data_IF_792729871796
#
_entry.id   IF_792729871796
#
_cell.length_a   1.000
_cell.length_b   1.000
_cell.length_c   1.000
_cell.angle_alpha   90.00
_cell.angle_beta   90.00
_cell.angle_gamma   90.00
#
_symmetry.space_group_name_H-M   'P 1'
#
loop_
_entity.id
_entity.type
_entity.pdbx_description
1 polymer ?
#
# COMPACT_ATOMS: atom_id res chain seq x y z
N UNK A 1 -39.69 6.39 7.41
CA UNK A 1 -38.81 6.22 6.09
C UNK A 1 -39.33 6.39 6.07
N UNK A 2 -39.64 6.29 7.06
CA UNK A 2 -38.32 5.94 6.37
C UNK A 2 -38.38 5.79 5.73
N UNK A 3 -38.15 5.99 6.27
CA UNK A 3 -37.52 5.49 6.31
C UNK A 3 -37.25 5.94 5.84
N UNK A 4 -37.72 5.90 6.47
CA UNK A 4 -36.41 6.22 6.55
C UNK A 4 -36.21 5.59 6.42
N UNK A 5 -36.37 5.08 6.63
CA UNK A 5 -35.46 5.36 6.38
C UNK A 5 -34.51 4.88 6.49
N UNK A 6 -35.42 5.02 7.11
CA UNK A 6 -34.47 4.79 7.19
C UNK A 6 -34.48 4.72 6.61
N UNK A 7 -33.97 4.43 7.39
CA UNK A 7 -33.81 3.68 7.24
C UNK A 7 -33.23 4.03 6.04
N UNK A 8 -33.89 4.37 6.89
CA UNK A 8 -33.69 3.74 6.20
C UNK A 8 -32.69 4.44 5.88
N UNK A 9 -33.33 4.58 6.89
CA UNK A 9 -31.51 5.29 6.38
C UNK A 9 -31.16 4.88 6.41
N UNK A 10 -31.54 4.65 6.81
CA UNK A 10 -30.58 4.65 6.47
C UNK A 10 -30.39 4.21 6.20
N UNK A 11 -30.97 4.32 6.81
CA UNK A 11 -30.17 4.16 6.25
C UNK A 11 -30.61 3.85 5.93
N UNK A 12 -31.80 3.60 5.41
CA UNK A 12 -30.74 3.64 5.21
C UNK A 12 -31.23 4.00 4.28
N UNK A 13 -31.68 3.66 4.86
CA UNK A 13 -31.49 3.18 3.80
C UNK A 13 -31.04 3.65 3.47
N UNK A 14 -31.78 3.47 3.73
CA UNK A 14 -30.99 3.13 2.87
C UNK A 14 -31.05 3.02 2.12
N UNK A 15 -31.48 2.48 2.43
CA UNK A 15 -31.18 2.24 1.95
C UNK A 15 -31.00 2.41 0.93
N UNK A 16 -31.75 2.30 2.12
CA UNK A 16 -31.16 2.42 1.31
C UNK A 16 -31.26 2.50 0.93
N UNK A 17 -30.90 2.34 1.48
CA UNK A 17 -30.83 2.19 0.55
C UNK A 17 -30.18 2.14 0.73
N UNK A 18 -30.48 1.77 0.75
CA UNK A 18 -29.67 1.96 0.13
C UNK A 18 -29.19 2.79 0.42
N UNK A 19 -29.90 2.64 1.08
CA UNK A 19 -28.51 2.73 1.04
C UNK A 19 -28.50 3.07 1.63
N UNK A 20 -27.89 3.39 1.91
CA UNK A 20 -26.97 4.20 1.86
C UNK A 20 -26.29 4.28 2.10
N UNK A 21 -26.27 4.47 2.26
CA UNK A 21 -25.60 4.60 2.49
C UNK A 21 -25.24 4.87 2.50
N UNK A 22 -24.91 5.26 2.60
CA UNK A 22 -24.82 5.62 2.49
C UNK A 22 -24.32 5.83 1.61
N UNK A 23 -24.97 6.10 1.89
CA UNK A 23 -24.29 6.03 1.10
C UNK A 23 -24.29 6.11 0.33
N UNK A 24 -24.91 6.40 0.05
CA UNK A 24 -24.10 6.80 -0.46
C UNK A 24 -24.04 6.73 -0.78
N UNK A 25 -24.17 6.83 -1.24
CA UNK A 25 -23.74 7.04 -1.99
C UNK A 25 -23.69 7.18 -2.76
N UNK A 26 -24.14 7.53 -2.93
CA UNK A 26 -23.90 7.58 -3.56
C UNK A 26 -23.39 6.82 -4.81
N UNK A 27 -23.80 7.07 -4.53
CA UNK A 27 -23.30 6.08 -6.09
C UNK A 27 -21.84 6.88 -6.26
N UNK A 28 -22.43 8.25 -6.45
CA UNK A 28 -21.20 8.33 -7.28
C UNK A 28 -20.25 8.99 -6.38
N UNK A 29 -20.29 9.14 -5.77
CA UNK A 29 -19.32 9.14 -4.84
C UNK A 29 -19.02 7.84 -4.28
N UNK A 30 -19.68 6.75 -4.07
CA UNK A 30 -19.15 5.81 -3.67
C UNK A 30 -18.22 4.70 -4.79
N UNK A 31 -19.01 5.06 -6.11
CA UNK A 31 -17.99 5.24 -7.23
C UNK A 31 -16.91 5.76 -7.48
N UNK A 32 -16.68 6.86 -6.92
CA UNK A 32 -15.23 7.10 -6.66
C UNK A 32 -14.25 6.33 -6.60
N UNK A 33 -14.91 5.87 -5.31
CA UNK A 33 -14.00 4.38 -4.70
C UNK A 33 -13.53 3.61 -5.44
N UNK A 34 -14.70 3.35 -5.89
CA UNK A 34 -14.18 2.34 -7.33
C UNK A 34 -13.49 2.41 -8.19
N UNK A 35 -13.66 3.89 -8.52
CA UNK A 35 -12.54 4.48 -9.63
C UNK A 35 -11.47 4.23 -9.50
N UNK A 36 -10.91 4.31 -7.69
CA UNK A 36 -9.45 4.84 -7.05
C UNK A 36 -9.22 3.15 -7.29
N UNK A 37 -9.74 2.29 -7.33
CA UNK A 37 -9.50 1.28 -7.12
C UNK A 37 -9.19 0.55 -8.66
N UNK A 38 -8.52 1.24 -9.46
CA UNK A 38 -7.95 0.61 -10.79
C UNK A 38 -6.92 -0.23 -10.21
N UNK A 39 -6.89 -1.38 -10.97
CA UNK A 39 -6.30 -2.64 -10.86
C UNK A 39 -4.65 -2.83 -11.14
N UNK A 40 -3.58 -2.67 -10.01
CA UNK A 40 -2.46 -2.87 -10.00
C UNK A 40 -2.16 -3.95 -10.33
N UNK A 41 -1.39 -4.35 -11.66
CA UNK A 41 -0.53 -5.24 -11.72
C UNK A 41 1.23 -5.71 -11.16
N UNK A 42 1.12 -7.00 -11.61
CA UNK A 42 2.68 -6.96 -11.10
C UNK A 42 3.82 -7.22 -12.34
N UNK A 43 4.55 -6.79 -12.60
CA UNK A 43 5.32 -6.51 -13.75
C UNK A 43 6.53 -7.90 -13.37
N UNK A 44 6.79 -7.76 -12.42
CA UNK A 44 7.56 -9.11 -11.96
C UNK A 44 7.18 -9.99 -11.08
N UNK A 45 7.70 -10.71 -10.55
CA UNK A 45 6.96 -11.86 -9.18
C UNK A 45 7.28 -10.82 -7.95
N UNK A 46 6.17 -10.91 -6.79
CA UNK A 46 6.36 -9.92 -5.74
C UNK A 46 6.36 -10.31 -4.81
N UNK A 47 6.65 -10.76 -3.68
CA UNK A 47 6.50 -10.96 -2.37
C UNK A 47 6.24 -10.01 -1.35
N UNK A 48 4.87 -10.33 -0.32
CA UNK A 48 4.71 -9.68 0.69
C UNK A 48 5.90 -9.37 1.11
N UNK A 49 5.49 -8.10 1.92
CA UNK A 49 6.90 -7.35 2.52
C UNK A 49 7.94 -6.53 1.64
N UNK A 50 7.73 -6.75 0.04
CA UNK A 50 8.35 -5.62 -0.22
C UNK A 50 8.30 -4.37 -1.02
N UNK A 51 8.64 -3.85 -0.87
CA UNK A 51 8.87 -2.43 -1.63
C UNK A 51 8.65 -2.54 -2.91
N UNK A 52 7.31 -1.99 -3.45
CA UNK A 52 6.99 -2.16 -5.02
C UNK A 52 7.46 -1.00 -5.55
N UNK A 53 7.95 -0.47 -6.86
CA UNK A 53 7.90 1.17 -7.35
C UNK A 53 7.34 0.50 -9.22
N UNK A 54 6.37 2.03 -9.49
CA UNK A 54 5.89 1.95 -10.56
C UNK A 54 6.89 1.75 -11.63
N UNK A 55 6.99 0.86 -12.39
CA UNK A 55 7.23 0.44 -13.77
C UNK A 55 6.79 -0.05 -14.76
N UNK A 56 5.75 1.27 -14.77
CA UNK A 56 4.48 1.11 -16.30
C UNK A 56 3.26 1.81 -15.57
N UNK A 57 2.15 1.51 -16.70
CA UNK A 57 0.84 2.32 -16.25
C UNK A 57 0.42 0.97 -15.34
N UNK A 58 -0.23 1.52 -13.96
CA UNK A 58 -0.47 0.41 -12.74
C UNK A 58 -0.01 -0.67 -13.04
N UNK A 59 1.32 -0.45 -13.28
CA UNK A 59 2.07 -2.00 -13.18
C UNK A 59 3.47 -1.48 -12.08
N UNK A 60 3.88 -2.34 -10.95
CA UNK A 60 4.30 -2.55 -10.27
C UNK A 60 5.69 -3.42 -10.05
N UNK A 61 6.74 -3.47 -9.77
CA UNK A 61 7.68 -4.10 -9.48
C UNK A 61 8.40 -4.33 -8.09
N UNK A 62 8.73 -4.76 -7.18
CA UNK A 62 9.86 -5.00 -6.39
C UNK A 62 11.07 -4.04 -6.75
N UNK A 63 11.32 -3.18 -6.17
CA UNK A 63 12.70 -1.87 -5.77
C UNK A 63 13.43 -2.78 -6.35
N UNK A 64 14.82 -2.09 -7.21
CA UNK A 64 15.97 -2.20 -7.73
C UNK A 64 17.21 -2.01 -6.70
N UNK A 65 16.70 -0.09 -6.45
CA UNK A 65 17.43 0.65 -6.00
C UNK A 65 16.80 1.59 -4.63
N UNK A 66 17.60 2.54 -4.48
CA UNK A 66 16.72 3.57 -4.18
C UNK A 66 16.48 4.15 -5.16
N UNK A 67 14.73 4.29 -4.97
CA UNK A 67 13.60 4.74 -5.86
C UNK A 67 12.94 6.15 -5.71
N UNK A 68 12.67 6.97 -6.59
CA UNK A 68 11.62 7.95 -6.26
C UNK A 68 10.37 7.28 -7.23
N UNK A 69 10.29 6.26 -7.49
CA UNK A 69 8.79 5.64 -7.90
C UNK A 69 8.08 4.79 -6.89
N UNK A 70 8.79 5.03 -5.58
CA UNK A 70 8.07 3.57 -4.75
C UNK A 70 6.59 4.40 -4.21
N UNK A 71 5.58 3.26 -4.73
CA UNK A 71 4.39 3.18 -4.68
C UNK A 71 3.84 2.76 -2.94
N UNK A 72 4.38 1.93 -2.34
CA UNK A 72 3.95 1.17 -1.16
C UNK A 72 4.90 -0.25 -0.86
N UNK A 73 4.08 -0.87 0.10
CA UNK A 73 4.65 -2.12 0.09
C UNK A 73 3.71 -3.04 -0.17
N UNK A 74 3.85 -4.53 -0.52
CA UNK A 74 2.78 -5.34 -1.32
C UNK A 74 2.63 -6.57 0.33
N UNK A 75 1.49 -6.44 0.18
CA UNK A 75 0.58 -6.90 1.06
C UNK A 75 0.34 -8.52 0.88
N UNK A 76 0.56 -9.07 -0.68
CA UNK A 76 0.09 -10.54 -0.59
C UNK A 76 1.51 -11.11 -1.82
N UNK A 77 1.61 -12.32 -1.65
CA UNK A 77 2.74 -12.61 -2.72
C UNK A 77 1.78 -12.14 -4.00
N UNK A 78 2.03 -11.89 -5.18
CA UNK A 78 1.91 -12.08 -6.46
C UNK A 78 2.65 -12.43 -7.88
N UNK A 79 2.52 -13.16 -8.33
CA UNK A 79 3.39 -13.54 -9.66
C UNK A 79 3.21 -12.26 -10.83
N UNK A 80 4.35 -12.61 -11.88
CA UNK A 80 4.04 -11.51 -12.48
C UNK A 80 2.72 -11.45 -13.49
N UNK A 81 2.18 -10.51 -13.81
CA UNK A 81 0.63 -9.86 -14.53
C UNK A 81 -0.42 -10.69 -13.58
N UNK A 82 0.07 -11.04 -12.45
CA UNK A 82 -1.43 -10.78 -11.43
C UNK A 82 -1.35 -9.50 -10.50
N UNK A 83 -2.52 -9.47 -10.11
CA UNK A 83 -3.26 -8.00 -9.12
C UNK A 83 -1.92 -7.70 -8.07
N UNK A 84 -1.92 -7.01 -7.42
CA UNK A 84 -0.63 -6.79 -6.27
C UNK A 84 -1.78 -5.58 -5.47
N UNK A 85 -2.13 -6.06 -3.88
CA UNK A 85 -2.60 -4.97 -3.40
C UNK A 85 -0.88 -4.49 -2.48
N UNK A 86 -1.35 -2.75 -2.80
CA UNK A 86 -0.09 -2.24 -2.14
C UNK A 86 -0.97 -1.52 -0.87
N UNK A 87 -0.05 -1.20 -0.20
CA UNK A 87 -0.44 -0.29 1.23
C UNK A 87 0.51 0.74 1.14
N UNK A 88 0.08 1.68 1.36
CA UNK A 88 0.91 2.98 1.22
C UNK A 88 1.63 4.09 2.29
N UNK A 89 0.92 3.55 3.37
CA UNK A 89 1.39 3.97 4.64
C UNK A 89 1.36 2.78 6.01
N UNK A 90 1.69 2.87 6.65
CA UNK A 90 1.67 2.13 8.00
C UNK A 90 3.30 1.50 8.52
N UNK A 91 2.61 0.63 9.42
CA UNK A 91 3.67 -0.29 10.02
C UNK A 91 3.88 -1.63 9.47
N UNK A 92 5.00 -1.88 8.87
CA UNK A 92 5.38 -3.07 8.07
C UNK A 92 6.61 -4.01 8.12
N UNK A 93 6.55 -5.04 8.45
CA UNK A 93 7.74 -6.09 8.69
C UNK A 93 8.51 -6.00 7.21
N UNK A 94 9.35 -5.66 7.35
CA UNK A 94 10.73 -6.00 5.93
C UNK A 94 11.87 -6.28 5.95
N UNK A 95 12.66 -6.34 4.92
CA UNK A 95 13.88 -7.05 5.36
C UNK A 95 14.48 -6.08 4.49
N UNK A 96 15.95 -6.20 5.52
CA UNK A 96 16.78 -4.75 5.22
C UNK A 96 17.87 -5.29 4.56
N UNK A 97 18.19 -4.04 3.63
CA UNK A 97 19.31 -4.72 2.58
C UNK A 97 20.48 -4.54 3.40
N UNK A 98 20.48 -3.84 4.19
CA UNK A 98 21.90 -3.88 4.89
C UNK A 98 21.71 -3.23 6.18
N UNK A 99 22.58 -2.64 7.07
CA UNK A 99 23.03 -2.61 8.38
C UNK A 99 22.03 -1.32 8.59
N UNK A 100 20.67 -2.04 9.27
CA UNK A 100 19.60 -0.18 9.96
C UNK A 100 20.01 -0.01 11.61
N UNK A 101 19.51 0.99 11.86
CA UNK A 101 19.50 1.23 12.83
C UNK A 101 18.40 1.61 13.36
N UNK A 102 17.73 1.68 14.77
CA UNK A 102 16.39 1.65 15.01
C UNK A 102 16.59 3.69 15.16
N UNK A 103 15.46 4.22 14.35
CA UNK A 103 15.34 5.45 14.47
C UNK A 103 16.33 6.25 13.13
N UNK A 104 16.95 5.44 12.37
CA UNK A 104 17.26 6.35 10.80
C UNK A 104 16.27 5.84 9.65
N UNK A 105 16.68 6.99 8.77
CA UNK A 105 15.53 7.04 7.68
C UNK A 105 16.00 5.99 6.73
N UNK A 106 14.81 5.46 5.93
CA UNK A 106 15.57 4.17 5.53
C UNK A 106 14.34 4.28 4.00
N UNK A 107 15.22 3.94 3.14
CA UNK A 107 14.86 3.94 1.22
C UNK A 107 14.86 2.65 0.84
N UNK A 108 14.23 2.51 -0.11
CA UNK A 108 14.50 1.01 -0.79
C UNK A 108 15.74 0.38 -1.46
N UNK A 109 15.84 -0.83 -1.87
CA UNK A 109 16.92 -1.08 -2.00
C UNK A 109 16.88 -2.03 -2.93
N UNK A 110 17.59 -3.10 -3.19
CA UNK A 110 18.02 -4.06 -4.29
C UNK A 110 16.69 -5.08 -3.58
N UNK A 111 15.34 -6.17 -4.32
CA UNK A 111 14.38 -6.84 -4.35
C UNK A 111 13.76 -6.68 -3.03
N UNK A 112 13.04 -5.48 -3.44
CA UNK A 112 12.38 -4.50 -2.28
C UNK A 112 12.56 -4.51 -0.97
N UNK A 113 13.83 -4.62 -0.73
CA UNK A 113 14.35 -4.77 0.34
C UNK A 113 14.06 -3.42 1.26
N UNK A 114 15.04 -2.76 2.03
CA UNK A 114 15.27 -1.69 2.65
C UNK A 114 16.33 -1.29 3.37
N UNK A 115 16.80 0.14 3.19
CA UNK A 115 18.25 0.28 3.44
C UNK A 115 18.11 1.87 4.17
N UNK A 116 19.09 1.97 4.54
CA UNK A 116 19.13 3.14 5.76
C UNK A 116 20.08 4.27 4.36
N UNK A 117 19.42 5.38 3.98
CA UNK A 117 19.59 6.32 2.79
C UNK A 117 18.84 7.56 3.51
N UNK A 118 19.67 8.47 2.94
CA UNK A 118 18.42 10.16 3.18
C UNK A 118 17.85 10.46 2.07
N UNK A 119 17.88 10.31 0.69
CA UNK A 119 17.70 10.72 -0.64
C UNK A 119 16.74 9.14 -0.77
N UNK A 120 14.91 9.41 -1.32
CA UNK A 120 14.06 8.92 -1.50
C UNK A 120 13.47 8.37 -0.63
N UNK A 121 13.68 9.08 0.53
CA UNK A 121 13.23 7.87 1.82
C UNK A 121 11.73 7.69 2.41
N UNK A 122 11.51 6.54 2.10
CA UNK A 122 9.96 5.99 2.61
C UNK A 122 9.45 5.25 3.92
N UNK A 123 10.60 6.04 4.73
CA UNK A 123 10.10 5.58 6.23
C UNK A 123 11.50 6.01 7.18
N UNK A 124 11.20 5.22 8.64
CA UNK A 124 11.81 5.21 9.66
C UNK A 124 11.90 4.13 10.22
N UNK A 125 12.80 3.61 10.22
CA UNK A 125 13.15 1.75 11.07
C UNK A 125 13.07 2.19 12.43
N UNK A 126 12.02 1.43 12.85
CA UNK A 126 11.51 1.14 14.22
C UNK A 126 12.64 0.15 14.93
N UNK A 127 12.67 -0.80 14.25
CA UNK A 127 14.15 -1.40 15.09
C UNK A 127 15.34 -1.61 14.45
N UNK A 128 16.41 -2.15 14.88
CA UNK A 128 17.77 -2.36 14.12
C UNK A 128 17.60 -3.65 13.65
N UNK A 129 18.62 -4.14 12.38
CA UNK A 129 18.69 -5.30 11.48
C UNK A 129 19.71 -5.01 10.73
N UNK A 130 20.38 -6.12 10.67
CA UNK A 130 21.63 -6.53 9.38
C UNK A 130 21.38 -6.76 8.18
N UNK A 131 21.70 -7.23 7.67
CA UNK A 131 21.48 -7.07 6.11
C UNK A 131 20.97 -8.37 6.28
N UNK A 132 19.74 -8.96 5.33
CA UNK A 132 19.01 -10.14 5.48
C UNK A 132 17.74 -10.22 6.67
N UNK A 133 17.88 -9.42 7.83
CA UNK A 133 17.19 -9.84 8.71
C UNK A 133 15.92 -8.67 8.48
N UNK A 134 15.19 -9.17 9.61
CA UNK A 134 13.37 -8.15 9.23
C UNK A 134 13.99 -6.49 10.45
N UNK A 135 13.60 -6.18 9.55
CA UNK A 135 13.65 -5.00 10.09
C UNK A 135 11.99 -4.07 10.25
N UNK A 136 11.10 -3.48 11.38
CA UNK A 136 10.14 -3.04 11.37
C UNK A 136 9.96 -1.68 11.03
N UNK A 137 9.45 -1.17 10.15
CA UNK A 137 9.47 0.85 9.57
C UNK A 137 8.65 1.12 9.30
N UNK A 138 7.85 2.28 10.16
CA UNK A 138 7.16 3.03 10.03
C UNK A 138 7.30 3.58 8.28
N UNK A 139 6.65 3.13 7.48
CA UNK A 139 6.41 3.53 6.10
C UNK A 139 5.58 4.84 5.88
N UNK A 140 6.22 5.73 4.95
CA UNK A 140 5.51 6.96 5.00
C UNK A 140 5.95 8.22 3.75
N UNK A 141 5.54 8.12 2.44
CA UNK A 141 6.26 9.00 1.43
C UNK A 141 5.34 9.94 1.37
#
# INVERSE_FOLDING_TARGET
MAQIKYEDHFVNDYKVGEGNMIGALPAEFGENQVLNQKIIKAGADVKKGQVVEITGDAVVSPTSAASAKVLGVAMFDAKKDEEVSVETEGLFKMIAAGTIAAGSKVTSGADGKVATGTENTIGIAITSATADEYVYVKFSI
#
